data_IF_008459118781
#
_entry.id   IF_008459118781
#
_cell.length_a   1.000
_cell.length_b   1.000
_cell.length_c   1.000
_cell.angle_alpha   90.00
_cell.angle_beta   90.00
_cell.angle_gamma   90.00
#
_symmetry.space_group_name_H-M   'P 1'
#
loop_
_entity.id
_entity.type
_entity.pdbx_description
1 polymer ?
#
# COMPACT_ATOMS: atom_id res chain seq x y z
N UNK A 1 23.91 36.64 47.16
CA UNK A 1 23.29 36.99 45.83
C UNK A 1 23.92 37.07 45.12
N UNK A 2 24.01 36.01 44.09
CA UNK A 2 24.64 36.31 42.73
C UNK A 2 23.49 35.21 41.54
N UNK A 3 22.84 36.09 40.92
CA UNK A 3 21.63 35.73 39.97
C UNK A 3 22.09 34.55 39.01
N UNK A 4 21.33 33.67 38.60
CA UNK A 4 22.14 32.62 38.15
C UNK A 4 21.19 33.29 36.38
N UNK A 5 22.25 32.86 35.19
CA UNK A 5 21.14 33.27 33.92
C UNK A 5 20.44 32.79 33.67
N UNK A 6 19.55 33.54 32.84
CA UNK A 6 18.69 33.17 32.14
C UNK A 6 18.53 31.81 31.02
N UNK A 7 18.25 30.66 30.83
CA UNK A 7 18.43 29.71 29.58
C UNK A 7 17.64 30.14 29.02
N UNK A 8 18.09 31.18 27.73
CA UNK A 8 17.83 31.09 26.10
C UNK A 8 17.75 29.65 25.49
N UNK A 9 16.10 29.48 25.96
CA UNK A 9 15.70 28.33 24.75
C UNK A 9 15.68 28.84 22.89
N UNK A 10 16.76 28.75 22.57
CA UNK A 10 16.95 28.76 21.42
C UNK A 10 15.24 28.38 20.58
N UNK A 11 14.73 29.40 20.14
CA UNK A 11 13.62 29.64 19.23
C UNK A 11 14.00 28.88 17.95
N UNK A 12 14.04 27.62 17.60
CA UNK A 12 13.91 27.52 15.61
C UNK A 12 13.40 27.99 15.57
N UNK A 13 13.24 29.52 14.80
CA UNK A 13 12.57 29.94 13.86
C UNK A 13 12.42 29.30 12.70
N UNK A 14 11.50 28.05 12.31
CA UNK A 14 11.06 27.91 11.08
C UNK A 14 10.63 28.66 10.59
N UNK A 15 11.09 28.85 9.47
CA UNK A 15 11.03 30.15 8.13
C UNK A 15 9.21 29.79 8.04
N UNK A 16 8.56 30.58 8.09
CA UNK A 16 7.13 30.81 7.84
C UNK A 16 6.63 30.66 6.32
N UNK A 17 6.71 29.32 5.90
CA UNK A 17 6.23 29.43 4.57
C UNK A 17 4.28 30.10 4.21
N UNK A 18 4.72 31.21 3.51
CA UNK A 18 3.16 32.01 3.35
C UNK A 18 2.62 31.90 2.18
N UNK A 19 3.72 31.07 1.19
CA UNK A 19 3.17 30.38 -0.16
C UNK A 19 3.77 29.24 -0.91
N UNK A 20 3.59 28.38 -1.34
CA UNK A 20 3.78 27.51 -1.91
C UNK A 20 3.35 27.19 -3.68
N UNK A 21 3.59 27.00 -4.53
CA UNK A 21 3.19 26.96 -5.71
C UNK A 21 2.31 25.51 -5.66
N UNK A 22 3.52 24.58 -5.67
CA UNK A 22 2.31 23.12 -5.24
C UNK A 22 2.38 23.04 -3.52
N UNK A 23 1.51 22.35 -3.00
CA UNK A 23 1.38 22.07 -1.66
C UNK A 23 1.22 20.28 -1.70
N UNK A 24 1.82 19.46 -0.94
CA UNK A 24 1.58 17.91 -0.89
C UNK A 24 1.47 17.85 0.26
N UNK A 25 0.21 16.83 0.62
CA UNK A 25 -0.28 16.48 1.24
C UNK A 25 0.00 15.19 1.69
N UNK A 26 1.03 15.02 3.13
CA UNK A 26 1.47 13.67 2.95
C UNK A 26 2.98 13.05 2.72
N UNK A 27 3.70 12.67 3.59
CA UNK A 27 4.95 11.80 3.31
C UNK A 27 5.04 10.47 3.04
N UNK A 28 4.34 10.04 2.70
CA UNK A 28 3.79 8.50 2.02
C UNK A 28 4.37 8.28 1.40
N UNK A 29 4.51 7.37 -0.05
CA UNK A 29 5.02 6.96 -0.77
C UNK A 29 4.38 7.86 -2.25
N UNK A 30 2.75 8.03 -1.86
CA UNK A 30 2.21 8.84 -2.85
C UNK A 30 2.72 10.16 -3.15
N UNK A 31 2.97 10.46 -1.99
CA UNK A 31 3.17 12.40 -2.11
C UNK A 31 4.57 12.55 -1.83
N UNK A 32 5.56 11.40 -1.69
CA UNK A 32 6.93 11.83 -1.94
C UNK A 32 7.77 11.63 -3.56
N UNK A 33 6.45 10.43 -4.04
CA UNK A 33 6.51 10.64 -5.17
C UNK A 33 6.26 11.37 -6.43
N UNK A 34 5.30 11.59 -5.93
CA UNK A 34 4.52 12.75 -6.61
C UNK A 34 5.24 14.35 -6.67
N UNK A 35 6.10 14.26 -5.40
CA UNK A 35 7.40 15.69 -5.36
C UNK A 35 7.73 15.78 -6.28
N UNK A 36 8.51 14.02 -5.89
CA UNK A 36 9.84 13.93 -6.89
C UNK A 36 9.83 14.13 -8.24
N UNK A 37 8.70 13.45 -8.89
CA UNK A 37 8.32 13.27 -10.64
C UNK A 37 7.98 14.94 -10.45
N UNK A 38 7.20 15.32 -9.76
CA UNK A 38 6.80 17.00 -10.26
C UNK A 38 8.29 17.85 -10.41
N UNK A 39 8.75 17.57 -9.10
CA UNK A 39 10.40 18.20 -9.82
C UNK A 39 10.63 18.46 -10.55
N UNK A 40 11.40 17.26 -11.18
CA UNK A 40 11.98 16.60 -12.67
C UNK A 40 11.17 17.24 -13.80
N UNK A 41 9.45 17.19 -13.44
CA UNK A 41 9.11 17.63 -15.09
C UNK A 41 9.09 18.57 -15.14
N UNK A 42 8.89 19.88 -13.71
CA UNK A 42 8.47 21.07 -13.67
C UNK A 42 10.33 21.95 -14.57
N UNK A 43 10.86 20.99 -13.72
CA UNK A 43 12.63 21.28 -14.46
C UNK A 43 12.33 20.70 -16.58
N UNK A 44 12.21 19.84 -16.77
CA UNK A 44 12.39 19.73 -17.83
C UNK A 44 11.18 20.27 -18.66
N UNK A 45 10.47 20.96 -18.18
CA UNK A 45 9.61 21.68 -19.14
C UNK A 45 9.99 23.28 -18.66
N UNK A 46 10.86 23.88 -18.28
CA UNK A 46 11.30 25.24 -17.61
C UNK A 46 9.79 26.10 -17.14
N UNK A 47 8.81 25.05 -16.10
CA UNK A 47 7.75 25.71 -15.37
C UNK A 47 8.29 25.66 -13.89
N UNK A 48 9.52 25.56 -13.40
CA UNK A 48 9.65 25.61 -11.74
C UNK A 48 10.71 24.69 -11.84
N UNK A 49 10.57 23.86 -10.17
CA UNK A 49 11.54 23.46 -9.52
C UNK A 49 11.33 22.58 -8.76
N UNK A 50 11.99 21.69 -7.92
CA UNK A 50 11.36 21.12 -6.31
C UNK A 50 11.46 22.59 -5.46
N UNK A 51 11.94 23.24 -5.42
CA UNK A 51 11.84 24.95 -4.65
C UNK A 51 10.54 25.36 -4.31
N UNK A 52 9.28 24.65 -5.60
CA UNK A 52 8.12 25.36 -5.59
C UNK A 52 7.30 24.61 -5.25
N UNK A 53 8.06 23.26 -4.13
CA UNK A 53 7.14 22.22 -4.30
C UNK A 53 7.11 22.11 -2.50
N UNK A 54 6.54 22.22 -1.61
CA UNK A 54 6.14 21.89 -0.03
C UNK A 54 5.67 20.65 0.22
N UNK A 55 5.79 19.57 0.63
CA UNK A 55 5.09 18.22 1.31
C UNK A 55 5.18 19.07 2.26
N UNK A 56 4.18 19.01 3.10
CA UNK A 56 3.40 18.90 4.96
C UNK A 56 2.87 17.78 5.13
N UNK A 57 3.41 17.44 6.29
CA UNK A 57 2.86 15.81 6.85
C UNK A 57 2.65 16.11 8.76
N UNK A 58 1.97 15.86 9.17
CA UNK A 58 1.32 15.89 10.58
C UNK A 58 2.55 15.60 11.43
N UNK A 59 3.24 14.03 11.00
CA UNK A 59 3.93 13.70 11.81
C UNK A 59 5.35 13.45 10.85
N UNK A 60 5.81 12.62 9.88
CA UNK A 60 6.78 12.61 8.98
C UNK A 60 6.97 11.90 8.18
N UNK A 61 8.30 11.54 7.12
CA UNK A 61 8.51 10.69 6.79
C UNK A 61 8.09 9.04 6.85
N UNK A 62 7.32 8.55 5.93
CA UNK A 62 6.80 7.53 5.88
C UNK A 62 6.31 6.82 7.63
N UNK A 63 5.17 7.91 8.18
CA UNK A 63 5.09 7.78 9.92
C UNK A 63 3.45 6.67 9.63
N UNK A 64 3.39 6.68 8.53
CA UNK A 64 1.57 5.72 7.80
C UNK A 64 1.88 4.85 7.76
N UNK A 65 1.46 4.21 6.84
CA UNK A 65 1.18 2.55 5.77
C UNK A 65 1.97 2.72 5.52
N UNK A 66 2.95 3.67 4.90
CA UNK A 66 3.90 3.35 3.89
C UNK A 66 5.16 2.96 4.68
N UNK A 67 5.11 2.86 5.97
CA UNK A 67 6.52 2.50 6.91
C UNK A 67 5.95 1.53 7.59
N UNK A 68 5.21 0.61 8.03
CA UNK A 68 4.66 -0.35 8.54
C UNK A 68 4.44 -1.65 7.61
N UNK A 69 4.13 -1.05 6.21
CA UNK A 69 3.72 -2.66 5.54
C UNK A 69 4.69 -3.48 4.92
N UNK A 70 4.46 -4.83 4.92
CA UNK A 70 5.60 -5.58 4.15
C UNK A 70 6.24 -5.24 3.16
N UNK A 71 5.89 -4.47 2.50
CA UNK A 71 6.74 -3.85 1.51
C UNK A 71 6.63 -4.87 -0.19
N UNK A 72 5.74 -5.64 -0.07
CA UNK A 72 5.43 -6.30 -1.13
C UNK A 72 5.01 -5.37 -2.42
N UNK A 73 6.01 -5.84 -3.40
CA UNK A 73 5.85 -5.19 -4.88
C UNK A 73 5.03 -6.07 -5.86
N UNK A 74 4.02 -6.55 -6.54
CA UNK A 74 3.45 -7.72 -7.51
C UNK A 74 2.70 -7.10 -8.41
N UNK A 75 2.48 -7.61 -9.56
CA UNK A 75 1.83 -7.10 -10.68
C UNK A 75 0.48 -7.99 -10.30
N UNK A 76 0.35 -9.05 -9.96
CA UNK A 76 -0.27 -10.06 -9.73
C UNK A 76 -2.17 -9.47 -8.91
N UNK A 77 -2.53 -9.06 -10.20
CA UNK A 77 -4.22 -8.44 -9.70
C UNK A 77 -5.24 -9.12 -10.78
N UNK A 78 -6.15 -9.64 -10.31
CA UNK A 78 -7.42 -10.14 -11.15
C UNK A 78 -8.04 -8.86 -11.82
N UNK A 79 -7.62 -7.44 -11.44
CA UNK A 79 -8.38 -6.40 -12.54
C UNK A 79 -7.23 -6.27 -13.35
N UNK A 80 -7.74 -6.08 -14.76
CA UNK A 80 -6.84 -5.68 -15.80
C UNK A 80 -6.28 -4.01 -15.62
N UNK A 81 -6.78 -3.06 -15.70
CA UNK A 81 -6.30 -1.74 -15.44
C UNK A 81 -5.13 -1.41 -14.11
N UNK A 82 -5.02 -2.49 -12.62
CA UNK A 82 -4.54 -2.88 -12.00
C UNK A 82 -3.30 -3.53 -12.26
N UNK A 83 -3.02 -4.36 -13.08
CA UNK A 83 -2.26 -5.21 -13.80
C UNK A 83 -1.26 -3.92 -14.80
N UNK A 84 -1.96 -3.86 -15.11
CA UNK A 84 -1.41 -2.46 -16.23
C UNK A 84 -0.67 -1.33 -15.59
N UNK A 85 -1.29 -0.92 -14.56
CA UNK A 85 -0.74 -0.01 -13.34
C UNK A 85 0.51 -0.32 -12.71
N UNK A 86 -0.03 -1.43 -12.51
CA UNK A 86 1.62 -2.19 -11.76
C UNK A 86 2.39 -2.39 -12.28
N UNK A 87 2.23 -2.92 -13.47
CA UNK A 87 3.98 -3.07 -14.66
C UNK A 87 4.62 -1.74 -14.83
N UNK A 88 3.73 -0.71 -14.81
CA UNK A 88 4.59 0.80 -14.72
C UNK A 88 5.17 0.73 -13.32
N UNK A 89 4.43 0.60 -12.34
CA UNK A 89 5.31 0.86 -10.96
C UNK A 89 6.32 -0.27 -10.76
N UNK A 90 6.07 -1.07 -10.66
CA UNK A 90 7.43 -2.03 -10.95
C UNK A 90 8.60 -2.16 -11.17
N UNK A 91 8.46 -1.23 -13.12
CA UNK A 91 9.39 -0.30 -13.64
C UNK A 91 10.03 1.04 -12.44
N UNK A 92 9.37 1.65 -12.04
CA UNK A 92 9.51 2.24 -11.48
C UNK A 92 10.37 2.14 -9.98
N UNK A 93 10.11 0.93 -9.18
CA UNK A 93 10.84 0.42 -8.27
C UNK A 93 12.21 -0.16 -8.65
N UNK A 94 12.37 -0.75 -9.93
CA UNK A 94 13.63 -0.93 -10.62
C UNK A 94 14.47 -0.24 -11.19
N UNK A 95 14.07 1.00 -11.32
CA UNK A 95 14.78 1.84 -12.10
C UNK A 95 16.06 2.75 -11.25
N UNK A 96 16.05 2.27 -10.13
CA UNK A 96 16.94 2.81 -9.00
C UNK A 96 16.39 1.59 -7.45
N UNK A 97 16.62 0.92 -7.39
CA UNK A 97 16.47 -0.25 -6.95
C UNK A 97 17.60 -0.01 -5.33
N UNK A 98 18.74 0.10 -5.86
CA UNK A 98 19.30 0.52 -4.40
C UNK A 98 19.07 1.86 -3.27
N UNK A 99 18.60 2.86 -4.18
CA UNK A 99 17.68 4.03 -3.44
C UNK A 99 16.60 3.54 -2.88
N UNK A 100 15.80 2.85 -3.31
CA UNK A 100 14.64 2.56 -2.83
C UNK A 100 14.62 0.93 -2.21
N UNK A 101 15.73 0.33 -1.93
CA UNK A 101 15.91 -0.87 -1.13
C UNK A 101 15.05 -1.62 -1.39
N UNK A 102 15.00 -2.14 -2.64
CA UNK A 102 14.34 -2.54 -3.42
C UNK A 102 14.96 -4.49 -3.74
N UNK A 103 14.32 -4.94 -3.63
CA UNK A 103 14.86 -6.50 -3.62
C UNK A 103 13.87 -7.27 -4.71
N UNK A 104 14.66 -7.16 -6.23
CA UNK A 104 13.66 -8.16 -7.00
C UNK A 104 13.73 -9.45 -7.33
N UNK A 105 13.27 -10.12 -6.31
CA UNK A 105 13.19 -11.46 -5.98
C UNK A 105 11.85 -11.91 -6.84
N UNK A 106 10.83 -11.55 -7.32
CA UNK A 106 9.78 -12.33 -8.10
C UNK A 106 9.08 -12.36 -7.09
N UNK A 107 7.59 -12.38 -7.66
CA UNK A 107 6.45 -13.12 -6.87
C UNK A 107 5.54 -14.05 -6.91
N UNK A 108 4.91 -15.06 -6.30
CA UNK A 108 4.64 -16.30 -6.46
C UNK A 108 3.01 -16.24 -5.70
N UNK A 109 2.13 -16.30 -6.43
CA UNK A 109 0.55 -16.56 -6.42
C UNK A 109 0.11 -18.28 -6.53
N UNK A 110 0.33 -18.75 -5.42
CA UNK A 110 -0.23 -20.24 -5.30
C UNK A 110 -1.91 -20.31 -4.83
N UNK A 111 -2.72 -21.17 -5.27
CA UNK A 111 -3.66 -21.10 -5.09
C UNK A 111 -4.49 -22.44 -5.67
N UNK A 112 -5.65 -22.72 -4.71
CA UNK A 112 -6.66 -23.91 -5.04
C UNK A 112 -7.26 -23.74 -6.26
N UNK A 113 -7.80 -24.93 -6.51
CA UNK A 113 -9.19 -24.93 -7.90
C UNK A 113 -10.10 -23.85 -7.68
N UNK A 114 -10.48 -23.36 -6.75
CA UNK A 114 -11.92 -22.44 -6.63
C UNK A 114 -11.29 -21.20 -7.26
N UNK A 115 -9.83 -21.00 -7.03
CA UNK A 115 -9.38 -19.32 -7.48
C UNK A 115 -8.48 -19.55 -8.85
N UNK A 116 -8.59 -21.17 -9.93
CA UNK A 116 -7.58 -21.47 -11.17
C UNK A 116 -7.95 -20.41 -11.98
N UNK A 117 -9.58 -19.93 -12.72
CA UNK A 117 -9.52 -19.28 -13.62
C UNK A 117 -9.04 -18.27 -13.33
N UNK A 118 -9.21 -17.37 -12.15
CA UNK A 118 -8.59 -16.15 -12.14
C UNK A 118 -7.25 -15.88 -12.22
N UNK A 119 -6.54 -16.96 -11.76
CA UNK A 119 -5.10 -16.79 -11.78
C UNK A 119 -4.77 -17.16 -13.09
N UNK A 120 -5.74 -17.95 -13.91
CA UNK A 120 -5.32 -18.48 -15.22
C UNK A 120 -5.58 -16.90 -16.27
N UNK A 121 -6.71 -16.15 -15.84
CA UNK A 121 -6.88 -14.93 -16.32
C UNK A 121 -5.71 -14.17 -15.95
N UNK A 122 -5.09 -14.02 -14.90
CA UNK A 122 -3.96 -13.03 -14.70
C UNK A 122 -2.85 -13.45 -15.49
N UNK A 123 -2.38 -14.63 -15.75
CA UNK A 123 -1.35 -15.32 -16.32
C UNK A 123 -1.22 -14.93 -18.14
N UNK A 124 -2.39 -15.20 -18.69
CA UNK A 124 -2.69 -14.78 -20.12
C UNK A 124 -2.49 -13.16 -20.37
N UNK A 125 -3.50 -12.45 -18.79
CA UNK A 125 -2.95 -10.86 -19.37
C UNK A 125 -2.03 -10.49 -19.20
N UNK A 126 -1.23 -11.13 -18.04
CA UNK A 126 0.52 -10.63 -17.85
C UNK A 126 1.30 -10.97 -19.22
N UNK A 127 1.20 -11.86 -19.81
CA UNK A 127 1.87 -12.24 -21.40
C UNK A 127 1.25 -11.69 -22.52
N UNK A 128 -0.20 -10.60 -22.43
CA UNK A 128 -0.52 -10.22 -23.35
C UNK A 128 0.11 -8.49 -23.13
N UNK A 129 0.76 -8.49 -22.26
CA UNK A 129 1.52 -6.95 -21.97
C UNK A 129 2.78 -7.12 -21.82
N UNK A 130 3.27 -8.42 -21.69
CA UNK A 130 4.86 -8.65 -21.65
C UNK A 130 5.32 -8.35 -20.76
N UNK A 131 4.39 -8.92 -19.22
CA UNK A 131 5.29 -8.74 -18.14
C UNK A 131 5.65 -10.22 -17.74
N UNK A 132 7.31 -10.89 -17.54
CA UNK A 132 7.20 -11.98 -17.49
C UNK A 132 7.30 -12.72 -16.38
N UNK A 133 6.33 -14.16 -16.46
CA UNK A 133 5.60 -14.60 -15.42
C UNK A 133 5.55 -16.53 -16.04
N UNK A 134 5.76 -17.54 -15.47
CA UNK A 134 5.18 -18.78 -15.49
C UNK A 134 4.18 -19.55 -14.48
N UNK A 135 3.01 -19.56 -15.60
CA UNK A 135 1.82 -20.60 -15.32
C UNK A 135 2.23 -21.87 -14.95
N UNK A 136 2.15 -22.65 -13.98
CA UNK A 136 1.54 -24.09 -13.50
C UNK A 136 0.72 -24.46 -13.04
N UNK A 137 0.01 -25.75 -13.59
CA UNK A 137 -1.34 -25.92 -13.24
C UNK A 137 -1.56 -27.50 -13.61
N UNK A 138 -2.01 -27.86 -12.53
CA UNK A 138 -2.20 -29.30 -11.92
C UNK A 138 -1.50 -28.93 -10.76
N UNK A 139 -2.69 -30.27 -9.23
CA UNK A 139 -2.09 -30.47 -8.13
C UNK A 139 -0.51 -31.08 -8.40
N UNK A 140 -0.44 -32.46 -9.17
CA UNK A 140 1.21 -32.57 -9.16
C UNK A 140 2.44 -32.16 -9.86
N UNK A 141 1.80 -31.32 -10.53
CA UNK A 141 2.82 -29.96 -11.52
C UNK A 141 3.08 -29.05 -10.28
N UNK A 142 2.11 -28.27 -9.64
CA UNK A 142 2.48 -27.52 -9.02
C UNK A 142 3.30 -28.06 -7.53
N UNK A 143 2.79 -28.97 -7.12
CA UNK A 143 3.83 -29.71 -5.95
C UNK A 143 5.23 -30.37 -6.32
N UNK A 144 5.30 -30.72 -7.38
CA UNK A 144 6.85 -30.63 -8.65
C UNK A 144 7.55 -29.66 -8.35
N UNK A 145 7.07 -28.61 -8.82
CA UNK A 145 7.59 -27.21 -9.06
C UNK A 145 8.09 -26.64 -7.66
N UNK A 146 6.81 -26.82 -6.41
CA UNK A 146 7.28 -26.06 -5.26
C UNK A 146 8.09 -27.11 -4.57
N UNK A 147 8.46 -28.50 -4.40
CA UNK A 147 9.34 -28.96 -3.95
C UNK A 147 10.62 -28.68 -4.63
N UNK A 148 10.91 -28.67 -5.59
CA UNK A 148 11.68 -27.69 -6.66
C UNK A 148 12.58 -26.55 -5.91
N UNK A 149 12.09 -25.83 -5.77
CA UNK A 149 12.42 -24.88 -4.87
C UNK A 149 12.63 -24.98 -3.41
N UNK A 150 11.44 -25.90 -2.57
CA UNK A 150 11.64 -25.86 -1.26
C UNK A 150 11.14 -27.54 -1.50
N UNK A 151 12.42 -28.31 -0.60
CA UNK A 151 12.14 -29.75 -0.45
C UNK A 151 11.25 -30.27 0.42
N UNK A 152 11.08 -29.34 1.87
CA UNK A 152 10.08 -29.65 2.49
C UNK A 152 8.95 -29.08 2.55
N UNK A 153 8.63 -27.88 1.09
CA UNK A 153 7.05 -27.83 0.83
C UNK A 153 6.32 -29.22 0.75
N UNK A 154 4.67 -29.07 1.86
CA UNK A 154 3.87 -29.40 1.94
C UNK A 154 2.47 -29.00 2.05
N UNK A 155 1.86 -27.91 1.52
CA UNK A 155 1.07 -27.53 1.17
C UNK A 155 -0.51 -28.28 0.08
N UNK A 156 -1.47 -28.49 0.53
CA UNK A 156 -2.19 -29.16 -0.18
C UNK A 156 -3.56 -28.40 -0.90
N UNK A 157 -3.93 -29.16 -1.67
CA UNK A 157 -5.45 -28.55 -1.94
C UNK A 157 -4.85 -27.08 -3.16
N UNK A 158 -3.18 -27.33 -3.72
CA UNK A 158 -3.04 -26.16 -4.63
C UNK A 158 -2.97 -26.82 -6.36
N UNK A 159 -4.08 -26.24 -6.98
CA UNK A 159 -4.08 -26.69 -8.50
C UNK A 159 -3.41 -25.51 -9.32
N UNK A 160 -3.04 -24.76 -8.94
CA UNK A 160 -2.43 -23.15 -9.48
C UNK A 160 -0.83 -22.81 -9.00
N UNK A 161 0.32 -22.10 -9.68
CA UNK A 161 1.13 -22.00 -9.37
C UNK A 161 1.42 -20.51 -10.44
N UNK A 162 1.26 -19.17 -10.65
CA UNK A 162 1.57 -18.07 -10.90
C UNK A 162 3.37 -17.64 -10.80
N UNK A 163 3.97 -17.79 -11.07
CA UNK A 163 5.52 -17.13 -10.85
C UNK A 163 5.98 -16.10 -11.68
N UNK A 164 5.63 -15.03 -11.37
CA UNK A 164 6.13 -13.38 -11.59
C UNK A 164 7.67 -13.74 -11.52
N UNK A 165 8.47 -13.13 -12.54
CA UNK A 165 9.78 -13.31 -12.03
C UNK A 165 10.21 -11.76 -12.54
N UNK A 166 9.32 -11.09 -12.02
CA UNK A 166 9.04 -9.15 -11.55
C UNK A 166 9.08 -8.93 -10.48
N UNK A 167 8.73 -8.20 -9.77
CA UNK A 167 8.57 -7.79 -8.75
C UNK A 167 9.15 -7.93 -7.00
N UNK A 168 9.00 -8.60 -5.97
CA UNK A 168 9.65 -8.71 -5.00
C UNK A 168 9.04 -7.83 -3.66
N UNK A 169 10.02 -7.04 -3.18
CA UNK A 169 9.95 -6.54 -1.89
C UNK A 169 10.60 -5.29 -1.84
N UNK A 170 10.46 -4.30 -0.78
CA UNK A 170 10.93 -3.23 -0.58
C UNK A 170 11.67 -2.99 1.16
N UNK A 171 12.62 -2.79 1.22
CA UNK A 171 12.71 -2.22 3.12
C UNK A 171 11.81 -0.80 3.27
N UNK A 172 10.47 -0.70 3.47
CA UNK A 172 9.74 0.54 3.58
C UNK A 172 10.67 1.66 3.90
N UNK A 173 10.94 1.90 5.66
CA UNK A 173 11.73 3.11 6.00
C UNK A 173 12.39 3.07 5.22
N UNK A 174 13.58 2.38 4.74
CA UNK A 174 14.58 2.80 3.71
C UNK A 174 14.30 3.24 2.07
N UNK A 175 13.01 2.73 1.93
CA UNK A 175 12.45 3.25 0.69
C UNK A 175 12.52 4.43 0.42
N UNK A 176 11.66 5.22 1.71
CA UNK A 176 10.96 5.80 2.09
C UNK A 176 11.76 7.01 2.03
N UNK A 177 12.68 6.78 2.83
CA UNK A 177 13.49 7.93 2.84
C UNK A 177 14.68 7.87 1.79
N UNK A 178 15.05 6.92 1.19
CA UNK A 178 15.46 7.24 0.00
C UNK A 178 14.69 7.95 -1.15
N UNK A 179 13.97 8.00 -1.51
CA UNK A 179 12.61 8.72 -2.20
C UNK A 179 12.42 10.00 -1.38
N UNK A 180 12.74 10.48 -0.11
CA UNK A 180 12.39 11.57 0.37
C UNK A 180 13.66 12.15 0.03
N UNK A 181 14.48 11.70 0.32
CA UNK A 181 16.50 12.19 -0.28
C UNK A 181 16.31 12.38 -1.73
N UNK A 182 15.90 11.56 -2.84
CA UNK A 182 15.84 11.80 -4.14
C UNK A 182 15.10 12.90 -4.06
N UNK A 183 13.94 13.74 -3.49
CA UNK A 183 13.06 14.71 -3.31
C UNK A 183 13.51 16.00 -3.30
N UNK A 184 14.32 15.75 -1.86
CA UNK A 184 15.13 16.95 -1.56
C UNK A 184 16.37 17.19 -2.27
N UNK A 185 17.13 16.46 -2.89
CA UNK A 185 17.56 16.67 -3.76
C UNK A 185 17.59 17.49 -5.13
N UNK A 186 16.12 17.56 -5.54
CA UNK A 186 15.41 18.65 -6.74
C UNK A 186 14.97 19.65 -5.76
N UNK A 187 15.66 20.04 -4.72
CA UNK A 187 14.97 21.15 -4.41
C UNK A 187 13.81 21.17 -3.24
N UNK A 188 12.76 19.93 -3.42
CA UNK A 188 11.68 19.55 -2.53
C UNK A 188 11.49 19.83 -0.79
N UNK A 189 10.67 20.85 -0.62
CA UNK A 189 10.55 21.12 1.12
C UNK A 189 9.96 20.48 1.63
N UNK A 190 10.55 19.32 2.83
CA UNK A 190 9.62 18.46 3.61
C UNK A 190 9.12 19.35 5.25
N UNK A 191 8.54 19.12 5.15
CA UNK A 191 7.99 20.34 6.60
C UNK A 191 6.68 19.25 7.77
N UNK A 192 7.65 18.17 8.34
CA UNK A 192 6.96 17.69 9.44
C UNK A 192 6.07 18.03 10.60
N UNK A 193 5.31 17.44 11.27
CA UNK A 193 4.87 18.16 12.22
C UNK A 193 3.74 19.15 11.93
N UNK A 194 3.57 19.15 10.84
CA UNK A 194 2.21 20.59 9.92
C UNK A 194 1.13 19.77 9.47
N UNK A 195 -0.20 19.99 10.75
CA UNK A 195 -1.13 19.38 10.75
C UNK A 195 -2.04 20.05 9.61
N UNK A 196 -2.57 19.59 8.57
CA UNK A 196 -3.80 19.86 7.75
C UNK A 196 -5.22 20.02 8.47
N UNK A 197 -5.82 21.26 8.97
CA UNK A 197 -7.16 21.80 9.68
C UNK A 197 -8.08 21.94 8.47
N UNK A 198 -7.85 22.35 7.76
CA UNK A 198 -8.99 22.72 6.54
C UNK A 198 -8.10 23.78 5.24
N UNK A 199 -9.44 24.40 4.64
CA UNK A 199 -9.07 24.80 3.13
C UNK A 199 -9.65 25.87 3.01
N UNK A 200 -9.01 27.18 2.16
CA UNK A 200 -9.96 28.00 1.88
C UNK A 200 -9.76 28.21 0.47
N UNK A 201 -11.18 28.45 0.04
CA UNK A 201 -11.36 28.65 -1.51
C UNK A 201 -11.49 29.97 -2.21
N UNK A 202 -11.14 29.89 -3.13
CA UNK A 202 -11.30 31.54 -4.41
C UNK A 202 -13.22 31.28 -4.40
N UNK A 203 -13.50 32.71 -4.86
CA UNK A 203 -14.76 32.47 -5.64
C UNK A 203 -14.97 31.39 -6.70
N UNK A 204 -14.28 31.22 -7.70
CA UNK A 204 -13.96 29.95 -8.40
C UNK A 204 -14.23 28.67 -7.82
N UNK A 205 -13.89 28.28 -6.72
CA UNK A 205 -14.09 26.82 -5.92
C UNK A 205 -12.70 26.40 -5.79
N UNK A 206 -11.81 26.91 -6.06
CA UNK A 206 -10.70 26.62 -6.43
C UNK A 206 -9.71 26.74 -5.05
N UNK A 207 -9.01 25.80 -4.76
CA UNK A 207 -8.03 25.76 -3.14
C UNK A 207 -7.58 26.99 -3.41
N UNK A 208 -7.03 28.18 -2.70
CA UNK A 208 -7.15 29.39 -2.64
C UNK A 208 -5.24 28.88 -1.28
N UNK A 209 -5.40 28.56 -0.21
CA UNK A 209 -4.78 27.83 0.56
C UNK A 209 -5.40 26.84 1.45
N UNK A 210 -4.40 26.28 1.93
CA UNK A 210 -3.90 25.36 3.37
C UNK A 210 -3.81 25.86 4.66
N UNK A 211 -4.89 25.63 4.88
CA UNK A 211 -5.41 25.97 6.60
C UNK A 211 -4.30 24.81 7.82
N UNK A 212 -3.08 24.99 8.05
CA UNK A 212 -2.44 24.35 8.93
C UNK A 212 -2.07 24.35 10.61
N UNK A 213 -2.17 23.75 11.54
CA UNK A 213 -2.03 23.93 12.92
C UNK A 213 -0.99 25.13 13.50
N UNK A 214 -0.15 25.72 12.19
CA UNK A 214 1.15 26.39 12.38
C UNK A 214 0.96 27.90 11.46
N UNK A 215 -0.37 27.69 10.81
CA UNK A 215 -0.77 28.76 9.84
C UNK A 215 -1.21 28.63 8.63
N UNK A 216 -1.48 29.69 7.68
CA UNK A 216 -2.11 29.40 6.30
C UNK A 216 -1.08 29.42 5.20
N UNK A 217 -0.70 28.18 4.22
CA UNK A 217 -0.30 28.58 3.52
C UNK A 217 -0.71 28.71 2.14
N UNK A 218 -0.74 30.14 1.35
CA UNK A 218 -1.37 30.38 0.13
C UNK A 218 -0.79 29.13 -0.99
N UNK A 219 -2.02 28.60 -2.21
CA UNK A 219 -0.89 27.69 -3.00
C UNK A 219 -2.19 27.71 -4.35
N UNK A 220 -1.13 27.07 -5.35
CA UNK A 220 -2.15 27.41 -6.88
C UNK A 220 -2.47 25.99 -7.08
N UNK A 221 -1.71 25.05 -6.58
CA UNK A 221 -2.30 23.42 -6.45
C UNK A 221 -2.09 22.66 -4.92
N UNK A 222 -2.72 21.64 -5.31
CA UNK A 222 -2.82 20.80 -4.11
C UNK A 222 -2.78 19.22 -4.40
N UNK A 223 -1.80 18.23 -4.05
CA UNK A 223 -1.71 16.83 -4.25
C UNK A 223 -2.56 16.54 -3.19
N UNK A 224 -3.27 15.19 -2.82
CA UNK A 224 -3.48 14.96 -1.63
C UNK A 224 -3.10 12.94 -1.82
N UNK A 225 -1.82 12.86 -0.66
CA UNK A 225 -1.66 11.86 -0.52
C UNK A 225 -1.97 11.24 0.74
N UNK A 226 -2.38 11.12 1.63
CA UNK A 226 -3.02 11.04 3.23
C UNK A 226 -3.11 9.94 3.33
N UNK A 227 -3.20 8.57 2.63
CA UNK A 227 -3.42 7.81 3.40
C UNK A 227 -4.68 6.74 4.06
N UNK A 228 -4.53 6.79 5.54
CA UNK A 228 -5.25 5.92 6.19
C UNK A 228 -6.39 7.53 6.29
N UNK A 229 -5.79 8.89 6.26
CA UNK A 229 -6.37 9.88 6.95
C UNK A 229 -7.16 10.43 5.40
N UNK A 230 -7.16 9.80 4.54
CA UNK A 230 -8.07 10.48 3.31
C UNK A 230 -9.50 11.23 3.60
N UNK A 231 -10.26 10.14 4.97
CA UNK A 231 -11.52 10.67 5.03
C UNK A 231 -11.66 12.18 5.52
N UNK A 232 -10.88 12.04 6.47
CA UNK A 232 -10.62 13.86 7.15
C UNK A 232 -10.63 14.45 6.13
N UNK A 233 -9.33 14.49 5.21
CA UNK A 233 -8.77 15.42 4.47
C UNK A 233 -10.57 15.30 3.10
N UNK A 234 -10.80 14.33 2.81
CA UNK A 234 -11.82 14.39 2.02
C UNK A 234 -13.93 15.44 2.43
N UNK A 235 -13.64 15.23 3.94
CA UNK A 235 -14.61 15.86 4.45
C UNK A 235 -14.36 17.27 4.50
N UNK A 236 -13.13 17.52 4.95
CA UNK A 236 -12.59 19.24 5.04
C UNK A 236 -12.84 19.74 3.73
N UNK A 237 -13.24 19.11 2.48
CA UNK A 237 -13.32 19.43 0.98
C UNK A 237 -14.28 19.47 0.91
N UNK A 238 -15.48 19.00 1.27
CA UNK A 238 -16.95 19.08 1.48
C UNK A 238 -17.40 18.27 0.50
N UNK A 239 -16.62 17.10 0.29
CA UNK A 239 -17.01 16.64 -0.69
C UNK A 239 -17.45 14.99 0.01
N UNK A 240 -18.58 14.26 -0.78
CA UNK A 240 -19.64 13.35 -0.15
C UNK A 240 -19.32 12.26 0.42
N UNK A 241 -19.78 12.06 1.84
CA UNK A 241 -19.63 10.92 2.74
C UNK A 241 -19.78 9.72 2.06
N UNK A 242 -21.30 9.83 1.43
CA UNK A 242 -22.41 8.96 0.85
C UNK A 242 -22.28 9.16 -0.25
N UNK A 243 -22.39 8.47 -1.41
CA UNK A 243 -22.76 8.43 -3.13
C UNK A 243 -23.58 7.79 -3.17
N UNK A 244 -23.92 7.46 -4.93
CA UNK A 244 -24.92 6.77 -5.31
C UNK A 244 -23.88 6.02 -6.52
N UNK A 245 -23.98 4.86 -6.10
CA UNK A 245 -22.71 3.93 -7.25
C UNK A 245 -24.49 3.07 -8.09
N UNK A 246 -23.53 3.00 -9.43
CA UNK A 246 -24.81 1.62 -10.24
C UNK A 246 -23.53 0.98 -10.18
N UNK A 247 -24.32 -0.35 -9.73
CA UNK A 247 -24.30 -1.73 -9.47
C UNK A 247 -23.52 -2.24 -10.15
N UNK A 248 -22.96 -3.50 -10.32
CA UNK A 248 -22.84 -4.77 -11.23
C UNK A 248 -23.91 -5.57 -12.09
N UNK A 249 -25.04 -5.48 -10.90
CA UNK A 249 -26.40 -5.76 -11.41
C UNK A 249 -27.01 -4.64 -12.19
N UNK A 250 -26.58 -3.04 -12.58
CA UNK A 250 -27.05 -2.39 -13.29
C UNK A 250 -28.14 -1.17 -12.99
N UNK A 251 -28.18 -1.77 -11.59
CA UNK A 251 -28.69 -0.64 -10.36
C UNK A 251 -27.68 0.48 -9.84
N UNK A 252 -28.95 1.63 -9.58
CA UNK A 252 -28.56 2.70 -8.89
C UNK A 252 -28.32 2.42 -7.23
N UNK A 253 -27.53 2.24 -6.18
CA UNK A 253 -27.29 1.83 -5.15
C UNK A 253 -26.88 3.39 -4.50
N UNK A 254 -28.24 3.95 -3.75
CA UNK A 254 -27.67 5.28 -3.26
C UNK A 254 -26.95 4.34 -1.56
N UNK A 255 -26.80 5.88 -1.05
CA UNK A 255 -26.21 5.86 0.29
C UNK A 255 -24.89 5.14 0.90
N UNK A 256 -24.44 5.01 -0.51
CA UNK A 256 -23.07 3.94 -0.37
C UNK A 256 -21.70 4.98 0.62
N UNK A 257 -21.49 4.84 1.63
CA UNK A 257 -20.44 5.20 2.36
C UNK A 257 -19.08 4.90 1.33
N UNK A 258 -18.76 6.06 1.36
CA UNK A 258 -17.15 6.38 0.42
C UNK A 258 -16.02 5.64 1.08
N UNK A 259 -15.96 6.26 2.34
CA UNK A 259 -14.77 5.78 2.63
C UNK A 259 -15.08 4.19 4.25
N UNK A 260 -14.36 3.19 3.86
CA UNK A 260 -14.57 2.30 5.53
C UNK A 260 -13.24 1.69 5.65
N UNK A 261 -12.92 1.17 6.69
CA UNK A 261 -11.67 0.80 7.60
C UNK A 261 -11.58 -0.54 7.73
N UNK A 262 -10.37 -0.85 7.17
CA UNK A 262 -9.75 -2.98 7.14
C UNK A 262 -8.51 -2.51 8.07
N UNK A 263 -8.39 -3.67 9.12
CA UNK A 263 -7.35 -3.76 10.02
C UNK A 263 -6.19 -4.89 8.89
N UNK A 264 -5.73 -4.26 8.22
CA UNK A 264 -4.15 -5.24 7.83
C UNK A 264 -2.85 -5.90 8.79
N UNK A 265 -3.50 -7.38 8.83
CA UNK A 265 -2.89 -7.92 10.23
C UNK A 265 -1.51 -8.55 9.64
N UNK A 266 -0.04 -8.20 10.21
CA UNK A 266 1.41 -8.62 9.81
C UNK A 266 1.61 -8.74 11.02
N UNK A 267 3.04 -9.98 10.72
CA UNK A 267 3.79 -10.60 11.55
C UNK A 267 4.90 -11.03 11.17
N UNK A 268 5.62 -11.19 12.12
CA UNK A 268 7.59 -12.27 12.12
C UNK A 268 7.49 -13.08 12.66
N UNK A 269 7.93 -14.03 12.15
CA UNK A 269 8.34 -15.45 13.10
C UNK A 269 9.89 -15.10 13.06
N UNK A 270 10.36 -14.74 13.87
CA UNK A 270 11.81 -14.75 14.87
C UNK A 270 12.59 -15.90 14.85
N UNK A 271 12.73 -16.62 13.31
CA UNK A 271 13.53 -17.66 12.61
C UNK A 271 14.76 -16.76 12.23
N UNK A 272 15.83 -17.48 11.94
CA UNK A 272 17.36 -17.46 11.38
C UNK A 272 15.86 -17.20 9.80
N UNK A 273 16.23 -16.03 8.87
CA UNK A 273 15.81 -15.38 8.11
C UNK A 273 16.70 -16.57 6.42
N UNK A 274 17.50 -17.07 6.89
CA UNK A 274 18.18 -17.92 6.04
C UNK A 274 17.29 -19.33 5.70
N UNK A 275 16.88 -19.86 7.22
CA UNK A 275 15.75 -21.12 6.53
C UNK A 275 14.84 -20.42 5.78
N UNK A 276 14.63 -19.84 5.40
CA UNK A 276 13.13 -19.14 4.46
C UNK A 276 14.17 -18.97 3.15
N UNK A 277 15.10 -19.72 2.83
CA UNK A 277 15.80 -19.72 1.41
C UNK A 277 15.57 -20.65 0.36
N UNK A 278 15.87 -20.55 -0.71
CA UNK A 278 15.45 -21.76 -1.88
C UNK A 278 16.60 -22.72 -1.53
N UNK A 279 16.22 -23.82 -1.98
CA UNK A 279 17.15 -25.11 -1.76
C UNK A 279 18.70 -24.91 -2.62
N UNK A 280 18.42 -23.90 -3.62
CA UNK A 280 20.05 -23.20 -3.68
C UNK A 280 20.51 -22.49 -2.77
N UNK A 281 19.75 -22.03 -1.99
CA UNK A 281 20.61 -20.51 -1.18
C UNK A 281 20.17 -19.61 -1.42
N UNK A 282 19.40 -19.17 -2.64
CA UNK A 282 18.81 -17.88 -3.30
C UNK A 282 17.90 -17.53 -2.65
N UNK A 283 17.21 -16.13 -2.07
CA UNK A 283 15.72 -15.64 -1.80
C UNK A 283 15.13 -15.80 -2.67
N UNK A 284 13.80 -16.45 -2.11
CA UNK A 284 12.58 -16.85 -2.91
C UNK A 284 11.65 -15.85 -3.17
N UNK A 285 11.38 -15.89 -4.37
CA UNK A 285 10.12 -14.85 -4.54
C UNK A 285 8.88 -14.88 -3.65
N UNK A 286 8.27 -13.41 -3.26
CA UNK A 286 7.62 -13.32 -2.53
C UNK A 286 6.30 -14.61 -2.33
N UNK A 287 6.14 -15.35 -1.37
CA UNK A 287 5.10 -16.32 -1.48
C UNK A 287 3.88 -15.25 -1.12
N UNK A 288 2.92 -15.93 -1.64
CA UNK A 288 1.39 -15.44 -1.43
C UNK A 288 1.14 -17.22 -1.92
N UNK A 289 -0.04 -17.90 -0.65
CA UNK A 289 -0.82 -18.84 -0.96
C UNK A 289 -2.23 -18.78 0.03
N UNK A 290 -3.03 -18.94 -0.97
CA UNK A 290 -4.10 -19.09 -0.96
C UNK A 290 -4.98 -20.64 -1.01
N UNK A 291 -5.59 -20.93 -0.08
CA UNK A 291 -6.46 -22.59 -0.49
C UNK A 291 -7.24 -22.80 0.66
N UNK A 292 -8.00 -23.68 0.24
CA UNK A 292 -9.79 -24.30 0.73
C UNK A 292 -9.30 -25.57 1.18
N UNK A 293 -8.15 -25.94 1.19
CA UNK A 293 -7.59 -27.21 2.56
C UNK A 293 -7.79 -26.21 4.05
N UNK A 294 -8.54 -27.75 5.21
CA UNK A 294 -8.46 -26.84 5.94
C UNK A 294 -7.53 -26.27 6.96
N UNK A 295 -7.39 -25.34 7.83
CA UNK A 295 -6.13 -25.53 8.41
C UNK A 295 -6.42 -25.48 10.30
N UNK A 296 -4.80 -26.33 10.44
CA UNK A 296 -5.36 -27.16 11.85
C UNK A 296 -4.18 -26.08 12.66
N UNK A 297 -4.36 -25.53 13.96
CA UNK A 297 -3.32 -25.27 14.50
C UNK A 297 -2.34 -26.00 14.87
N UNK A 298 -0.83 -25.75 14.61
CA UNK A 298 0.75 -26.56 14.62
C UNK A 298 0.64 -26.59 16.31
N UNK A 299 0.20 -25.75 17.42
CA UNK A 299 -0.07 -25.84 18.64
C UNK A 299 -0.93 -26.91 19.35
N UNK A 300 -2.51 -27.51 19.15
CA UNK A 300 -2.90 -28.09 19.76
C UNK A 300 -3.83 -29.29 18.42
N UNK A 301 -3.59 -29.33 17.38
CA UNK A 301 -4.45 -29.24 16.35
C UNK A 301 -5.42 -29.07 16.15
N UNK A 302 -6.57 -28.30 16.71
CA UNK A 302 -8.15 -27.64 17.17
C UNK A 302 -7.69 -27.10 15.28
N UNK A 303 -9.18 -27.33 15.02
CA UNK A 303 -9.31 -26.77 13.39
C UNK A 303 -9.46 -24.85 13.87
N UNK A 304 -8.76 -24.17 12.75
CA UNK A 304 -8.42 -22.68 12.72
C UNK A 304 -9.90 -22.51 11.29
N UNK A 305 -9.83 -22.72 10.81
CA UNK A 305 -10.43 -22.43 9.64
C UNK A 305 -10.64 -23.70 8.70
N UNK A 306 -11.87 -23.92 7.87
CA UNK A 306 -12.10 -24.84 6.94
C UNK A 306 -12.86 -24.02 5.80
N UNK A 307 -12.29 -22.52 6.08
CA UNK A 307 -12.75 -22.03 4.31
C UNK A 307 -11.57 -21.52 3.87
N UNK A 308 -11.62 -20.90 2.70
CA UNK A 308 -10.85 -20.13 1.79
C UNK A 308 -9.86 -19.31 2.62
N UNK A 309 -8.82 -19.81 2.68
CA UNK A 309 -7.71 -18.82 3.43
C UNK A 309 -6.34 -18.26 2.45
N UNK A 310 -5.92 -17.27 3.38
CA UNK A 310 -4.65 -17.03 2.19
C UNK A 310 -3.81 -16.15 3.40
N UNK A 311 -2.41 -16.59 3.01
CA UNK A 311 -1.41 -15.93 4.12
C UNK A 311 -0.20 -15.00 3.04
N UNK A 312 0.75 -14.42 2.68
CA UNK A 312 1.88 -14.22 2.11
C UNK A 312 2.82 -13.78 3.34
N UNK A 313 4.40 -14.14 3.03
CA UNK A 313 5.10 -14.32 3.39
C UNK A 313 6.43 -14.60 2.72
N UNK A 314 7.78 -13.58 3.42
CA UNK A 314 8.72 -13.67 2.79
C UNK A 314 9.81 -13.81 3.95
N UNK A 315 11.25 -14.23 3.58
CA UNK A 315 12.59 -14.23 4.81
C UNK A 315 12.51 -12.53 4.93
N UNK A 316 13.29 -11.74 6.04
CA UNK A 316 13.45 -10.36 5.75
C UNK A 316 14.83 -10.36 6.21
N UNK A 317 15.80 -9.85 6.71
CA UNK A 317 17.09 -9.66 7.09
C UNK A 317 17.04 -8.53 7.73
N UNK A 318 16.49 -7.56 7.92
CA UNK A 318 16.48 -6.61 8.24
C UNK A 318 15.30 -6.72 9.55
N UNK A 319 14.42 -7.62 9.49
CA UNK A 319 13.44 -7.83 10.81
C UNK A 319 13.82 -9.51 11.41
N UNK A 320 15.03 -9.83 10.84
CA UNK A 320 15.60 -10.41 11.47
C UNK A 320 14.63 -12.44 11.71
N UNK A 321 13.91 -12.08 10.72
CA UNK A 321 13.15 -13.18 10.60
C UNK A 321 12.06 -14.03 9.34
N UNK A 322 11.14 -14.48 9.08
CA UNK A 322 9.87 -14.40 7.80
C UNK A 322 8.75 -13.43 8.61
N UNK A 323 8.88 -12.68 7.38
CA UNK A 323 7.80 -11.60 7.60
C UNK A 323 6.47 -12.05 6.90
N UNK A 324 5.44 -11.14 6.92
CA UNK A 324 4.18 -11.56 6.48
C UNK A 324 3.52 -11.60 7.07
N UNK A 325 1.99 -11.45 6.49
CA UNK A 325 0.51 -11.23 6.88
C UNK A 325 -0.52 -11.73 6.24
N UNK A 326 -2.15 -11.75 6.38
CA UNK A 326 -2.86 -12.74 6.08
C UNK A 326 -3.98 -12.03 7.04
N UNK A 327 -5.55 -12.81 6.67
CA UNK A 327 -6.84 -12.91 7.29
C UNK A 327 -6.98 -11.17 7.75
N UNK A 328 -6.70 -10.24 7.10
CA UNK A 328 -7.45 -8.70 7.07
C UNK A 328 -9.10 -8.99 7.33
N UNK A 329 -9.25 -7.37 8.36
CA UNK A 329 -10.80 -8.10 8.83
C UNK A 329 -10.64 -6.25 8.79
N UNK A 330 -12.59 -6.61 8.53
CA UNK A 330 -13.32 -4.87 8.52
C UNK A 330 -13.47 -4.76 9.41
N UNK A 331 -13.07 -2.98 9.81
CA UNK A 331 -13.43 -2.28 11.32
C UNK A 331 -14.54 -2.21 11.22
N UNK A 332 -15.67 -2.93 12.44
CA UNK A 332 -16.67 -2.80 12.40
C UNK A 332 -17.26 -1.78 12.95
N UNK A 333 -16.65 -0.93 13.83
CA UNK A 333 -16.76 0.49 14.15
C UNK A 333 -17.41 1.37 12.94
N UNK A 334 -18.01 2.21 13.60
CA UNK A 334 -18.62 3.19 12.53
C UNK A 334 -17.63 4.18 12.35
N UNK A 335 -17.51 4.54 10.79
CA UNK A 335 -16.11 4.69 10.05
C UNK A 335 -16.04 6.59 10.42
N UNK A 336 -17.10 6.78 11.15
CA UNK A 336 -17.08 8.27 11.59
C UNK A 336 -16.63 8.73 12.88
N UNK A 337 -16.06 6.93 13.92
CA UNK A 337 -15.77 7.07 14.91
C UNK A 337 -14.17 6.26 14.99
N UNK A 338 -13.86 5.76 14.14
CA UNK A 338 -12.56 5.19 13.59
C UNK A 338 -11.38 6.19 14.26
N UNK A 339 -10.65 5.39 14.88
CA UNK A 339 -9.63 6.58 15.60
C UNK A 339 -8.40 6.02 14.70
N UNK A 340 -7.90 6.38 13.56
CA UNK A 340 -6.55 6.46 12.77
C UNK A 340 -5.21 7.12 13.86
N UNK A 341 -5.56 7.77 14.63
CA UNK A 341 -4.41 8.09 15.62
C UNK A 341 -4.08 7.97 16.67
N UNK A 342 -3.33 7.59 17.75
CA UNK A 342 -1.73 7.17 16.46
C UNK A 342 -2.07 5.77 15.75
N UNK A 343 -1.63 5.93 14.65
CA UNK A 343 -1.44 5.70 13.69
C UNK A 343 -0.38 4.16 14.23
N UNK A 344 -1.07 2.67 13.39
CA UNK A 344 -0.29 1.65 14.05
C UNK A 344 -0.77 0.55 14.98
N UNK A 345 0.50 -0.06 15.29
CA UNK A 345 0.14 -0.67 16.79
C UNK A 345 -0.53 0.07 17.97
N UNK A 346 -0.31 1.24 18.10
CA UNK A 346 -0.91 1.81 18.83
C UNK A 346 -2.02 2.21 18.69
N UNK A 347 -2.81 2.36 17.78
CA UNK A 347 -3.96 2.58 17.31
C UNK A 347 -4.95 1.75 18.13
N UNK A 348 -6.02 2.57 18.56
CA UNK A 348 -7.09 1.89 19.84
C UNK A 348 -7.84 0.63 18.70
N UNK A 349 -7.91 0.65 17.15
CA UNK A 349 -8.87 0.36 16.44
C UNK A 349 -7.99 -0.78 15.57
N UNK A 350 -6.84 -1.07 16.05
CA UNK A 350 -5.41 -1.85 15.40
C UNK A 350 -4.98 -3.00 16.04
N UNK A 351 -5.78 -3.81 16.32
CA UNK A 351 -5.17 -5.45 17.25
C UNK A 351 -4.81 -6.26 16.32
N UNK A 352 -3.40 -6.70 16.25
CA UNK A 352 -3.38 -7.70 16.21
C UNK A 352 -4.26 -8.92 17.27
N UNK A 353 -4.52 -9.56 16.68
CA UNK A 353 -5.27 -10.29 17.78
C UNK A 353 -4.67 -11.62 17.63
N UNK A 354 -4.64 -12.36 19.21
CA UNK A 354 -4.27 -13.40 19.07
C UNK A 354 -4.19 -14.99 18.50
N UNK A 355 -6.05 -14.87 17.88
CA UNK A 355 -5.71 -15.55 17.31
C UNK A 355 -5.07 -15.14 15.37
N UNK A 356 -5.10 -14.26 15.32
CA UNK A 356 -3.81 -13.80 13.92
C UNK A 356 -2.36 -14.69 13.92
N UNK A 357 -1.75 -14.67 15.20
CA UNK A 357 -0.44 -14.56 15.42
C UNK A 357 -0.46 -16.49 15.27
N UNK A 358 -1.60 -17.00 15.89
CA UNK A 358 -1.54 -18.75 15.55
C UNK A 358 -1.62 -19.24 14.42
N UNK A 359 -2.96 -18.22 13.69
CA UNK A 359 -3.30 -18.80 12.57
C UNK A 359 -1.86 -18.43 10.99
N UNK A 360 -1.71 -17.26 11.38
CA UNK A 360 -0.51 -17.30 10.72
C UNK A 360 0.85 -18.02 10.45
N UNK A 361 0.73 -18.53 11.61
CA UNK A 361 2.24 -19.30 12.08
C UNK A 361 1.94 -21.19 11.73
N UNK A 362 0.34 -20.89 12.39
CA UNK A 362 0.31 -22.67 11.58
C UNK A 362 0.18 -22.98 10.24
N UNK A 363 -0.51 -21.52 9.63
CA UNK A 363 -0.32 -21.58 7.65
C UNK A 363 0.94 -21.32 7.42
N UNK A 364 1.83 -21.05 8.27
CA UNK A 364 3.60 -21.17 7.81
C UNK A 364 3.71 -22.65 7.73
N UNK A 365 3.42 -23.39 8.99
CA UNK A 365 3.64 -24.82 8.86
C UNK A 365 2.92 -25.72 7.94
N UNK A 366 1.81 -25.24 7.46
CA UNK A 366 1.12 -26.18 6.30
C UNK A 366 1.85 -25.44 5.13
N UNK A 367 2.26 -24.73 5.05
CA UNK A 367 3.08 -24.46 3.71
C UNK A 367 4.39 -25.09 3.63
N UNK A 368 5.41 -25.53 4.87
CA UNK A 368 6.97 -25.79 5.12
C UNK A 368 6.57 -26.15 5.83
N UNK A 369 7.45 -27.54 5.76
CA UNK A 369 7.33 -28.37 7.51
C UNK A 369 8.78 -27.77 8.48
N UNK A 370 9.85 -26.22 7.63
CA UNK A 370 10.55 -26.20 8.58
C UNK A 370 9.94 -24.82 9.41
N UNK A 371 8.89 -24.67 9.37
CA UNK A 371 8.39 -23.56 10.51
C UNK A 371 7.18 -24.62 11.55
N UNK A 372 6.96 -26.29 11.50
CA UNK A 372 6.14 -27.05 12.42
C UNK A 372 6.74 -26.47 13.50
N UNK A 373 6.01 -26.08 14.70
CA UNK A 373 6.53 -25.95 16.15
C UNK A 373 7.30 -24.49 16.55
N UNK A 374 7.16 -23.44 15.44
CA UNK A 374 7.90 -22.16 15.99
C UNK A 374 7.53 -21.43 16.46
N UNK A 375 5.42 -21.39 16.32
CA UNK A 375 4.84 -20.41 17.03
C UNK A 375 5.44 -20.16 17.93
N UNK A 376 6.46 -20.09 19.17
CA UNK A 376 7.25 -19.57 20.26
C UNK A 376 8.05 -18.61 20.08
N UNK A 377 8.31 -18.83 18.54
CA UNK A 377 9.48 -17.49 18.16
C UNK A 377 9.00 -16.69 17.57
N UNK A 378 7.49 -16.45 17.19
CA UNK A 378 6.55 -15.19 17.28
C UNK A 378 6.60 -13.69 17.84
N UNK A 379 7.59 -12.66 17.08
CA UNK A 379 7.08 -11.22 17.84
C UNK A 379 6.11 -10.56 18.02
N UNK A 380 5.93 -10.30 19.12
CA UNK A 380 4.80 -9.62 19.81
C UNK A 380 4.61 -7.74 19.55
N UNK A 381 5.15 -7.80 18.65
CA UNK A 381 5.78 -6.32 17.90
C UNK A 381 4.70 -6.86 16.76
N UNK A 382 3.56 -6.69 16.44
CA UNK A 382 3.53 -6.74 14.97
C UNK A 382 3.24 -5.47 14.00
N UNK A 383 3.63 -5.61 12.87
CA UNK A 383 3.46 -4.51 11.49
C UNK A 383 1.96 -5.18 10.94
N UNK A 384 1.63 -4.01 9.66
CA UNK A 384 0.10 -4.15 9.33
C UNK A 384 -0.26 -2.56 10.05
N UNK A 385 -1.11 -2.41 9.92
CA UNK A 385 -1.99 -1.23 10.07
C UNK A 385 -3.61 -0.82 9.59
N UNK A 386 -4.21 0.41 9.81
CA UNK A 386 -5.55 0.56 9.14
C UNK A 386 -5.52 1.09 7.87
N UNK A 387 -6.11 0.49 6.86
CA UNK A 387 -6.53 1.10 5.59
C UNK A 387 -8.02 1.81 5.68
N UNK A 388 -8.08 2.74 4.80
CA UNK A 388 -9.04 3.10 4.29
C UNK A 388 -9.44 3.23 3.10
N UNK A 389 -10.72 2.47 2.95
CA UNK A 389 -11.03 2.05 1.75
C UNK A 389 -12.36 2.13 0.85
N UNK A 390 -11.94 2.39 -0.51
CA UNK A 390 -13.37 2.90 -1.36
C UNK A 390 -14.35 1.83 -1.68
N UNK A 391 -15.56 2.15 -1.98
CA UNK A 391 -16.79 1.47 -2.37
C UNK A 391 -16.44 -0.23 -2.66
N UNK A 392 -15.46 -0.21 -4.02
CA UNK A 392 -14.99 -0.96 -4.80
C UNK A 392 -13.62 -1.99 -4.39
N UNK A 393 -13.16 -1.14 -3.31
CA UNK A 393 -11.53 -1.16 -2.92
C UNK A 393 -10.66 -1.08 -4.00
N UNK A 394 -10.77 -0.37 -4.63
CA UNK A 394 -9.86 0.15 -5.46
C UNK A 394 -9.26 1.54 -5.20
N UNK A 395 -8.23 2.15 -6.00
CA UNK A 395 -7.86 3.56 -5.47
C UNK A 395 -8.98 4.35 -6.56
N UNK A 396 -8.87 5.88 -5.60
CA UNK A 396 -9.33 6.93 -6.86
C UNK A 396 -8.00 7.74 -6.71
N UNK A 397 -7.57 8.08 -8.16
CA UNK A 397 -6.87 9.20 -8.80
C UNK A 397 -7.41 10.15 -9.60
N UNK A 398 -8.07 10.88 -8.86
CA UNK A 398 -8.71 12.41 -9.40
C UNK A 398 -8.70 13.77 -9.44
N UNK A 399 -9.48 14.88 -9.79
CA UNK A 399 -9.38 16.31 -9.55
C UNK A 399 -10.08 16.66 -9.36
N UNK A 400 -10.67 17.03 -7.74
CA UNK A 400 -11.27 17.98 -7.08
C UNK A 400 -11.24 19.44 -6.84
N UNK A 401 -12.37 20.35 -6.79
CA UNK A 401 -12.09 21.52 -6.43
C UNK A 401 -11.11 22.45 -7.41
N UNK A 402 -10.83 21.88 -8.65
CA UNK A 402 -10.51 22.41 -10.06
C UNK A 402 -8.77 22.01 -9.54
N UNK A 403 -8.58 22.19 -8.63
CA UNK A 403 -6.61 22.06 -8.63
C UNK A 403 -6.37 21.61 -7.62
N UNK A 404 -6.99 20.20 -6.63
CA UNK A 404 -6.75 19.73 -5.69
C UNK A 404 -6.78 18.13 -6.60
N UNK A 405 -5.43 17.76 -6.70
CA UNK A 405 -5.17 16.18 -6.83
C UNK A 405 -5.45 14.90 -5.80
N UNK A 406 -6.18 14.30 -6.06
CA UNK A 406 -6.46 13.13 -4.79
C UNK A 406 -5.86 11.97 -5.58
N UNK A 407 -5.05 11.41 -4.43
CA UNK A 407 -4.56 9.73 -4.56
C UNK A 407 -4.97 9.34 -3.44
N UNK A 408 -6.23 9.00 -3.54
CA UNK A 408 -6.37 8.17 -2.11
C UNK A 408 -6.41 6.53 -3.01
N UNK A 409 -6.00 5.88 -2.08
CA UNK A 409 -5.31 4.46 -2.04
C UNK A 409 -6.21 3.82 -1.29
N UNK A 410 -6.63 2.03 -1.32
CA UNK A 410 -7.19 1.25 -0.65
C UNK A 410 -6.18 0.51 -0.18
N UNK A 411 -5.50 0.09 0.09
CA UNK A 411 -4.09 -0.72 0.90
C UNK A 411 -2.90 -0.58 -0.47
N UNK A 412 -3.28 -0.33 -1.75
CA UNK A 412 -2.32 -1.05 -2.52
C UNK A 412 -0.74 0.15 -2.57
N UNK A 413 -1.00 1.14 -2.01
CA UNK A 413 -0.64 2.69 -1.82
C UNK A 413 1.30 2.38 -1.96
N UNK A 414 1.75 1.38 -1.14
CA UNK A 414 3.34 1.45 -1.19
C UNK A 414 3.39 0.87 -2.28
N UNK A 415 3.31 -0.38 -2.97
CA UNK A 415 3.72 -0.81 -4.35
C UNK A 415 3.68 -0.11 -5.10
N UNK A 416 2.32 1.06 -5.27
CA UNK A 416 2.37 1.96 -6.15
C UNK A 416 3.11 3.30 -6.58
N UNK A 417 4.37 3.28 -5.86
CA UNK A 417 5.56 4.22 -6.35
C UNK A 417 5.55 4.91 -7.52
N UNK A 418 5.02 4.08 -8.70
CA UNK A 418 5.34 4.89 -10.36
C UNK A 418 3.69 5.89 -10.45
N UNK A 419 2.69 5.83 -9.22
CA UNK A 419 1.37 6.42 -9.37
C UNK A 419 1.88 8.44 -9.54
N UNK A 420 2.54 8.39 -8.38
CA UNK A 420 3.36 9.83 -8.42
C UNK A 420 4.03 10.54 -9.48
N UNK A 421 4.62 9.11 -10.43
CA UNK A 421 5.46 10.10 -12.05
C UNK A 421 3.68 10.21 -12.88
N UNK A 422 2.91 9.24 -12.72
CA UNK A 422 1.90 10.18 -13.79
C UNK A 422 0.85 11.07 -13.25
N UNK A 423 0.58 10.93 -12.04
CA UNK A 423 0.08 12.63 -11.05
C UNK A 423 0.67 13.40 -11.45
N UNK A 424 2.20 13.51 -11.62
CA UNK A 424 2.99 14.76 -11.78
C UNK A 424 2.76 15.04 -13.32
N UNK A 425 2.97 14.49 -13.77
CA UNK A 425 2.19 14.40 -15.64
C UNK A 425 0.76 15.02 -15.81
N UNK A 426 -0.41 14.54 -14.78
CA UNK A 426 -1.20 15.59 -15.15
C UNK A 426 -1.70 16.49 -14.43
N UNK A 427 -1.06 16.97 -13.64
CA UNK A 427 -0.74 18.63 -12.94
C UNK A 427 -0.47 19.21 -13.53
N UNK A 428 0.73 18.64 -15.06
CA UNK A 428 1.16 19.94 -15.99
C UNK A 428 0.45 19.82 -16.93
N UNK A 429 -0.82 19.20 -17.35
CA UNK A 429 -1.85 18.94 -18.23
C UNK A 429 -1.88 18.05 -19.16
N UNK A 430 -0.79 16.87 -18.97
CA UNK A 430 -0.94 15.45 -19.57
C UNK A 430 -2.48 14.67 -18.90
N UNK A 431 -2.79 13.51 -19.73
CA UNK A 431 -3.85 13.22 -19.47
C UNK A 431 -3.33 11.04 -19.01
N UNK A 432 -3.58 10.42 -17.94
CA UNK A 432 -2.70 9.26 -18.82
C UNK A 432 -3.95 8.09 -18.67
N UNK A 433 -4.15 7.52 -19.49
CA UNK A 433 -4.73 6.06 -19.83
C UNK A 433 -4.49 5.01 -18.48
N UNK A 434 -3.23 5.05 -17.57
CA UNK A 434 -3.32 3.97 -16.69
C UNK A 434 -4.11 4.65 -15.49
N UNK A 435 -4.42 6.02 -15.05
CA UNK A 435 -5.43 6.66 -14.28
C UNK A 435 -6.78 6.81 -14.50
N UNK A 436 -7.13 6.46 -15.64
CA UNK A 436 -8.36 6.84 -16.02
C UNK A 436 -9.12 5.92 -15.94
N UNK A 437 -8.90 4.53 -15.42
CA UNK A 437 -10.02 3.33 -15.00
C UNK A 437 -10.25 3.65 -13.25
N UNK A 438 -9.23 4.82 -12.85
CA UNK A 438 -9.37 4.93 -11.31
C UNK A 438 -9.74 6.22 -11.13
N UNK A 439 -10.89 6.83 -11.63
CA UNK A 439 -11.82 7.96 -11.76
C UNK A 439 -12.98 7.95 -11.40
N UNK A 440 -13.08 8.50 -10.23
CA UNK A 440 -14.17 9.32 -9.39
C UNK A 440 -15.45 9.40 -10.23
N UNK A 441 -15.97 9.36 -10.73
CA UNK A 441 -16.52 8.87 -12.25
C UNK A 441 -17.24 7.31 -12.42
N UNK A 442 -16.05 6.55 -11.89
CA UNK A 442 -16.84 5.18 -12.43
C UNK A 442 -17.54 4.62 -11.97
N UNK A 443 -17.92 5.36 -10.25
CA UNK A 443 -19.05 4.74 -9.97
C UNK A 443 -20.66 5.01 -10.09
N UNK A 444 -20.56 6.22 -10.80
CA UNK A 444 -21.68 7.03 -11.51
C UNK A 444 -21.95 6.32 -12.58
N UNK A 445 -21.05 5.88 -13.18
CA UNK A 445 -20.91 5.45 -14.43
C UNK A 445 -21.18 3.58 -14.60
N UNK A 446 -20.90 2.75 -13.34
CA UNK A 446 -21.35 1.54 -13.30
C UNK A 446 -19.71 0.79 -13.67
N UNK A 447 -18.51 1.42 -14.17
CA UNK A 447 -17.32 0.95 -14.33
C UNK A 447 -15.98 0.09 -13.01
N UNK A 448 -17.28 -0.22 -12.22
CA UNK A 448 -16.51 -0.64 -11.04
C UNK A 448 -15.35 -2.02 -11.62
N UNK A 449 -14.35 -2.09 -11.03
CA UNK A 449 -13.40 -2.98 -11.16
C UNK A 449 -13.94 -4.44 -10.47
N UNK A 450 -13.65 -5.70 -11.77
CA UNK A 450 -14.50 -7.27 -11.09
C UNK A 450 -13.38 -7.33 -9.76
N UNK A 451 -14.34 -8.38 -9.51
CA UNK A 451 -14.06 -9.29 -7.98
C UNK A 451 -13.30 -10.61 -8.26
N UNK A 452 -12.45 -10.74 -7.89
CA UNK A 452 -11.73 -12.39 -7.66
C UNK A 452 -12.53 -13.46 -6.79
N UNK A 453 -12.02 -14.24 -6.49
CA UNK A 453 -12.14 -15.25 -5.81
C UNK A 453 -11.04 -15.68 -4.31
N UNK A 454 -10.09 -14.39 -4.54
CA UNK A 454 -9.48 -14.58 -3.45
C UNK A 454 -10.47 -14.17 -2.39
N UNK A 455 -9.71 -14.39 -1.14
CA UNK A 455 -10.29 -14.24 0.18
C UNK A 455 -9.84 -12.61 0.38
N UNK A 456 -8.84 -12.32 -0.25
CA UNK A 456 -8.36 -10.73 -0.18
C UNK A 456 -9.22 -9.58 -0.94
N UNK A 457 -9.95 -8.97 -0.21
CA UNK A 457 -11.45 -8.51 -1.35
C UNK A 457 -10.88 -7.44 -2.64
N UNK A 458 -9.40 -6.87 -2.51
CA UNK A 458 -8.79 -6.45 -3.35
C UNK A 458 -7.66 -6.83 -4.23
N UNK A 459 -7.59 -7.93 -4.34
CA UNK A 459 -6.91 -9.13 -4.92
C UNK A 459 -7.31 -9.59 -6.65
#
# INVERSE_FOLDING_TARGET
>A
LRQAPANRAQRRFFTVIDHAKYIIIGAGVHGLSTAYHLSLALKARGKGSGADIVIIDKTGIAAGASGIACGVVRNNYFQPAMRQLMAHCVEVWESDAQTYSYHPVGYMQISPEVMHEDVASIARQQKDIGYPSEFIEGEADCNRYMKKLFDDWQARGITSVLHEKKGGYANNQASMKGLAGKAMSEGVRIRPKVRVTGFRFASSGAISAVVTDQGVIQTDYVAVGAGPWIKSIWEMLGLPKHITIKGRDGKLHSGIRMWTYWCLQEGTLGVDPKAGLLNDGRMPPVLHVDTDAPLYSDIDGSLITDKLWGIYYKPDFAMAGVQGGGMPYKIETDPDKVKVDPYGPQSPEFVVREDFARAWCSALAFCQKRYEGKFPLYKKEPSGGIGAFSPDSFPVFDVFCQNCYIIADSNHGYKMIGVGKLVAEEILGASSALLEPFRFSRYAEGRLHPVSHSPFPWS
#
